data_IF_653683844684
#
_entry.id   IF_653683844684
#
_cell.length_a   1.000
_cell.length_b   1.000
_cell.length_c   1.000
_cell.angle_alpha   90.00
_cell.angle_beta   90.00
_cell.angle_gamma   90.00
#
_symmetry.space_group_name_H-M   'P 1'
#
loop_
_entity.id
_entity.type
_entity.pdbx_description
1 polymer ?
#
# COMPACT_ATOMS: atom_id res chain seq x y z
N UNK A 1 -28.64 -28.18 3.62
CA UNK A 1 -30.21 -27.56 3.35
C UNK A 1 -31.17 -27.59 4.81
N UNK A 2 -31.04 -28.57 5.36
CA UNK A 2 -31.99 -28.78 6.39
C UNK A 2 -31.70 -27.45 7.65
N UNK A 3 -30.51 -27.01 7.51
CA UNK A 3 -29.93 -25.73 8.73
C UNK A 3 -30.87 -24.28 8.20
N UNK A 4 -31.34 -24.26 6.78
CA UNK A 4 -32.13 -23.25 6.44
C UNK A 4 -34.02 -23.60 6.94
N UNK A 5 -34.39 -24.83 6.99
CA UNK A 5 -35.54 -25.32 7.66
C UNK A 5 -35.49 -25.39 9.54
N UNK A 6 -34.47 -25.55 9.65
CA UNK A 6 -34.13 -25.19 11.43
C UNK A 6 -34.71 -23.73 11.69
N UNK A 7 -33.90 -23.09 10.65
CA UNK A 7 -34.04 -21.68 10.89
C UNK A 7 -35.35 -21.17 10.60
N UNK A 8 -36.01 -20.91 9.27
CA UNK A 8 -37.76 -20.93 9.46
C UNK A 8 -38.00 -21.14 11.03
N UNK A 9 -37.99 -22.30 11.55
CA UNK A 9 -38.68 -22.44 12.64
C UNK A 9 -38.44 -21.92 13.29
N UNK A 10 -37.18 -21.81 13.81
CA UNK A 10 -36.82 -20.84 14.53
C UNK A 10 -37.37 -19.78 14.64
N UNK A 11 -37.28 -18.60 13.51
CA UNK A 11 -37.90 -17.54 13.23
C UNK A 11 -39.54 -17.57 13.78
N UNK A 12 -40.20 -18.74 13.69
CA UNK A 12 -41.42 -18.54 13.63
C UNK A 12 -41.83 -19.15 15.01
N UNK A 13 -40.84 -19.64 16.11
CA UNK A 13 -40.97 -19.71 17.49
C UNK A 13 -40.57 -18.78 18.66
N UNK A 14 -39.70 -17.98 17.94
CA UNK A 14 -38.70 -17.35 18.88
C UNK A 14 -39.75 -15.89 19.00
N UNK A 15 -39.91 -15.09 20.11
CA UNK A 15 -39.98 -13.95 20.66
C UNK A 15 -39.57 -12.90 19.56
N UNK A 16 -40.50 -12.11 18.79
CA UNK A 16 -39.85 -10.93 18.41
C UNK A 16 -39.38 -9.96 18.78
N UNK A 17 -39.64 -9.45 20.06
CA UNK A 17 -38.81 -8.78 21.14
C UNK A 17 -36.66 -9.29 20.97
N UNK A 18 -36.89 -10.83 20.75
CA UNK A 18 -35.22 -11.27 21.02
C UNK A 18 -34.87 -11.32 19.46
N UNK A 19 -34.75 -11.28 18.55
CA UNK A 19 -34.40 -11.12 17.05
C UNK A 19 -33.39 -10.16 17.17
N UNK A 20 -32.36 -10.91 16.65
CA UNK A 20 -30.56 -10.12 16.45
C UNK A 20 -31.35 -9.16 14.83
N UNK A 21 -30.39 -8.11 14.36
CA UNK A 21 -30.58 -7.63 13.36
C UNK A 21 -31.09 -8.39 11.86
N UNK A 22 -30.14 -9.83 11.57
CA UNK A 22 -30.64 -10.41 10.62
C UNK A 22 -31.43 -11.64 10.77
N UNK A 23 -31.99 -11.85 12.17
CA UNK A 23 -33.23 -12.57 12.23
C UNK A 23 -34.27 -11.64 11.92
N UNK A 24 -34.26 -10.28 12.47
CA UNK A 24 -35.36 -9.38 12.40
C UNK A 24 -35.73 -8.96 10.21
N UNK A 25 -34.45 -8.92 10.04
CA UNK A 25 -34.36 -8.69 8.50
C UNK A 25 -35.17 -9.81 8.02
N UNK A 26 -35.00 -11.52 7.72
CA UNK A 26 -35.32 -12.32 7.55
C UNK A 26 -36.76 -12.30 7.66
N UNK A 27 -37.22 -12.54 9.21
CA UNK A 27 -38.68 -12.02 9.20
C UNK A 27 -39.09 -11.10 8.70
N UNK A 28 -38.94 -9.84 8.38
CA UNK A 28 -39.65 -9.01 7.31
C UNK A 28 -39.78 -9.50 5.77
N UNK A 29 -38.78 -9.70 5.65
CA UNK A 29 -38.41 -10.93 4.24
C UNK A 29 -39.82 -12.01 3.79
N UNK A 30 -39.60 -12.46 5.25
CA UNK A 30 -40.95 -13.79 4.95
C UNK A 30 -42.32 -12.58 5.26
N UNK A 31 -42.52 -12.13 5.51
CA UNK A 31 -43.87 -11.15 5.70
C UNK A 31 -44.44 -11.24 4.62
N UNK A 32 -43.26 -10.35 3.46
CA UNK A 32 -43.07 -9.41 2.71
C UNK A 32 -43.39 -10.69 1.46
N UNK A 33 -42.94 -11.81 1.62
CA UNK A 33 -42.96 -12.68 0.64
C UNK A 33 -41.67 -12.73 -0.38
N UNK A 34 -40.99 -11.92 0.02
CA UNK A 34 -39.68 -11.78 -0.35
C UNK A 34 -38.62 -12.58 0.28
N UNK A 35 -38.20 -13.56 -1.06
CA UNK A 35 -37.10 -14.61 -1.09
C UNK A 35 -35.70 -14.28 -1.31
N UNK A 36 -35.54 -12.68 -1.39
CA UNK A 36 -34.16 -12.31 -1.76
C UNK A 36 -33.31 -12.58 -0.68
N UNK A 37 -34.04 -12.74 0.42
CA UNK A 37 -32.79 -13.53 1.45
C UNK A 37 -31.99 -14.62 1.46
N UNK A 38 -32.32 -15.43 0.92
CA UNK A 38 -31.84 -16.41 -0.01
C UNK A 38 -30.92 -16.37 -0.36
N UNK A 39 -29.77 -16.31 -0.81
CA UNK A 39 -28.55 -16.56 -1.71
C UNK A 39 -29.16 -17.22 -2.80
N UNK A 40 -29.05 -16.92 -3.95
CA UNK A 40 -29.30 -17.94 -5.37
C UNK A 40 -28.03 -17.34 -6.09
N UNK A 41 -27.55 -18.59 -6.58
CA UNK A 41 -26.53 -18.43 -7.80
C UNK A 41 -25.06 -18.06 -7.12
N UNK A 42 -25.19 -17.75 -5.76
CA UNK A 42 -24.27 -17.14 -5.01
C UNK A 42 -23.52 -18.31 -3.49
N UNK A 43 -22.22 -18.66 -3.43
CA UNK A 43 -22.16 -19.25 -2.30
C UNK A 43 -20.73 -18.05 -1.73
N UNK A 44 -20.17 -18.43 0.25
CA UNK A 44 -19.22 -17.36 0.37
C UNK A 44 -17.74 -18.23 -0.62
N UNK A 45 -17.74 -19.70 -0.42
CA UNK A 45 -16.41 -19.71 -1.51
C UNK A 45 -16.36 -19.54 -2.72
N UNK A 46 -17.39 -18.81 -3.73
CA UNK A 46 -17.44 -18.73 -4.71
C UNK A 46 -17.07 -17.43 -4.82
N UNK A 47 -17.51 -16.31 -4.14
CA UNK A 47 -17.33 -14.90 -3.89
C UNK A 47 -16.00 -15.14 -3.15
N UNK A 48 -15.27 -16.02 -2.40
CA UNK A 48 -13.97 -15.66 -1.77
C UNK A 48 -12.90 -16.43 -3.29
N UNK A 49 -13.41 -16.57 -4.00
CA UNK A 49 -12.45 -16.88 -5.24
C UNK A 49 -12.51 -15.69 -6.58
N UNK A 50 -13.41 -14.45 -6.45
CA UNK A 50 -13.11 -13.63 -6.92
C UNK A 50 -12.54 -12.64 -6.44
N UNK A 51 -12.89 -12.54 -5.45
CA UNK A 51 -12.49 -11.66 -3.97
C UNK A 51 -10.82 -11.84 -3.90
N UNK A 52 -10.23 -13.34 -3.65
CA UNK A 52 -8.81 -13.70 -3.71
C UNK A 52 -8.24 -13.18 -4.79
N UNK A 53 -8.79 -13.62 -5.95
CA UNK A 53 -7.95 -13.00 -7.29
C UNK A 53 -7.93 -11.22 -7.64
N UNK A 54 -8.68 -10.77 -6.79
CA UNK A 54 -8.41 -9.63 -7.14
C UNK A 54 -7.44 -9.10 -5.50
N UNK A 55 -7.73 -9.70 -4.80
CA UNK A 55 -6.85 -8.94 -3.36
C UNK A 55 -5.34 -9.59 -3.91
N UNK A 56 -5.23 -10.53 -4.17
CA UNK A 56 -3.85 -11.05 -4.51
C UNK A 56 -3.49 -10.36 -6.14
N UNK A 57 -4.02 -9.79 -7.12
CA UNK A 57 -3.77 -8.90 -8.12
C UNK A 57 -3.37 -7.33 -7.76
N UNK A 58 -3.85 -6.83 -6.54
CA UNK A 58 -3.69 -5.68 -6.32
C UNK A 58 -2.27 -5.94 -4.83
N UNK A 59 -2.48 -6.98 -4.50
CA UNK A 59 -0.75 -7.06 -3.55
C UNK A 59 0.15 -7.26 -4.79
N UNK A 60 0.11 -7.83 -6.05
CA UNK A 60 1.10 -7.85 -6.88
C UNK A 60 1.70 -6.72 -7.82
N UNK A 61 0.39 -5.46 -7.97
CA UNK A 61 0.41 -4.58 -8.04
C UNK A 61 1.27 -3.56 -7.26
N UNK A 62 1.02 -3.32 -6.02
CA UNK A 62 1.86 -3.09 -5.04
C UNK A 62 2.98 -3.32 -4.32
N UNK A 63 3.13 -4.25 -4.43
CA UNK A 63 4.80 -4.99 -4.72
C UNK A 63 5.61 -4.21 -5.79
N UNK A 64 4.94 -4.40 -6.91
CA UNK A 64 6.05 -3.69 -8.19
C UNK A 64 5.78 -2.21 -7.92
N UNK A 65 5.22 -1.51 -7.05
CA UNK A 65 5.10 -0.12 -6.70
C UNK A 65 6.33 0.22 -5.80
N UNK A 66 6.22 -0.91 -4.86
CA UNK A 66 7.10 -0.22 -3.71
C UNK A 66 8.59 -0.85 -4.47
N UNK A 67 8.59 -2.17 -4.84
CA UNK A 67 9.70 -2.28 -5.74
C UNK A 67 10.40 -1.07 -6.32
N UNK A 68 9.67 -0.28 -7.42
CA UNK A 68 10.06 0.76 -8.47
C UNK A 68 9.89 2.26 -7.12
N UNK A 69 9.54 2.50 -6.23
CA UNK A 69 9.78 3.37 -5.13
C UNK A 69 11.33 3.28 -4.48
N UNK A 70 11.74 2.23 -4.14
CA UNK A 70 12.59 1.90 -3.54
C UNK A 70 13.95 1.73 -4.52
N UNK A 71 13.64 1.81 -5.84
CA UNK A 71 14.77 1.64 -6.63
C UNK A 71 14.74 3.21 -6.89
N UNK A 72 13.94 4.05 -6.83
CA UNK A 72 14.08 5.27 -6.77
C UNK A 72 14.52 6.18 -5.90
N UNK A 73 14.43 5.56 -4.66
CA UNK A 73 15.15 6.18 -3.49
C UNK A 73 16.34 6.27 -3.57
N UNK A 74 17.11 4.40 -4.11
CA UNK A 74 18.57 3.93 -3.66
C UNK A 74 19.11 5.06 -4.91
N UNK A 75 18.51 5.27 -6.25
CA UNK A 75 18.88 6.26 -7.28
C UNK A 75 19.05 7.87 -6.82
N UNK A 76 17.99 8.11 -6.16
CA UNK A 76 18.01 9.94 -5.59
C UNK A 76 19.44 9.14 -4.69
N UNK A 77 19.33 9.44 -3.54
CA UNK A 77 20.41 8.61 -2.87
C UNK A 77 21.53 8.63 -3.54
N UNK A 78 22.05 7.74 -4.08
CA UNK A 78 23.15 7.65 -4.79
C UNK A 78 23.53 9.36 -5.50
N UNK A 79 22.83 9.91 -6.18
CA UNK A 79 22.93 10.93 -7.07
C UNK A 79 23.25 12.03 -5.95
N UNK A 80 22.35 12.34 -4.35
CA UNK A 80 23.08 12.95 -3.78
C UNK A 80 24.30 13.12 -2.79
N UNK A 81 24.69 11.45 -3.18
CA UNK A 81 25.82 10.84 -2.06
C UNK A 81 26.90 11.51 -3.27
N UNK A 82 26.55 11.56 -4.51
CA UNK A 82 28.05 12.15 -5.60
C UNK A 82 28.00 13.50 -5.72
N UNK A 83 27.09 13.91 -5.63
CA UNK A 83 26.53 15.83 -5.19
C UNK A 83 27.57 16.24 -4.47
N UNK A 84 27.38 15.28 -3.09
CA UNK A 84 27.41 15.97 -1.18
C UNK A 84 29.44 15.72 -2.19
N UNK A 85 29.70 14.50 -2.65
CA UNK A 85 31.40 14.80 -2.92
C UNK A 85 32.41 15.56 -3.51
N UNK A 86 31.16 15.78 -4.67
CA UNK A 86 31.73 17.23 -5.17
C UNK A 86 31.64 18.52 -4.96
N UNK A 87 30.68 18.72 -4.18
CA UNK A 87 30.78 20.04 -3.63
C UNK A 87 31.50 19.94 -2.49
N UNK A 88 31.70 18.58 -1.74
CA UNK A 88 33.19 18.90 -0.60
C UNK A 88 34.76 19.23 -1.46
N UNK A 89 34.84 18.49 -2.56
CA UNK A 89 36.43 18.41 -3.60
C UNK A 89 36.29 19.59 -3.57
N UNK A 90 35.52 20.24 -4.73
CA UNK A 90 35.18 21.57 -5.04
C UNK A 90 35.24 22.90 -4.10
N UNK A 91 35.14 22.40 -2.68
CA UNK A 91 35.72 22.95 -1.61
C UNK A 91 37.16 23.27 -0.93
N UNK A 92 37.29 22.28 -1.18
CA UNK A 92 38.84 21.77 -1.09
C UNK A 92 39.80 22.29 -1.94
N UNK A 93 39.27 22.15 -3.01
CA UNK A 93 40.49 23.04 -3.98
C UNK A 93 40.45 24.43 -4.18
N UNK A 94 39.31 24.72 -3.84
CA UNK A 94 39.16 26.61 -3.39
C UNK A 94 39.89 26.51 -2.46
N UNK A 95 40.07 26.18 -1.44
CA UNK A 95 41.06 26.33 -0.25
C UNK A 95 42.20 26.17 -0.63
N UNK A 96 42.40 25.01 -1.23
CA UNK A 96 44.02 25.11 -1.39
C UNK A 96 44.34 26.01 -3.12
N UNK A 97 43.45 26.55 -3.44
CA UNK A 97 44.09 27.62 -4.39
C UNK A 97 44.20 28.95 -3.65
N UNK A 98 43.71 29.04 -2.47
CA UNK A 98 43.27 29.94 -1.69
C UNK A 98 44.87 30.05 -0.99
N UNK A 99 45.64 29.04 -0.84
CA UNK A 99 47.15 28.67 -0.07
C UNK A 99 48.20 28.63 -0.81
N UNK A 100 48.26 29.05 -2.59
CA UNK A 100 49.46 28.87 -3.01
C UNK A 100 49.70 30.55 -2.92
N UNK A 101 51.03 30.91 -2.09
CA UNK A 101 51.75 31.57 -2.01
C UNK A 101 52.24 33.06 -3.46
N UNK A 102 51.37 34.00 -3.69
CA UNK A 102 51.92 34.62 -5.00
C UNK A 102 53.32 34.53 -5.38
N UNK A 103 53.56 33.36 -5.90
CA UNK A 103 55.19 32.99 -6.42
C UNK A 103 55.49 34.46 -7.78
N UNK A 104 56.11 35.78 -6.71
CA UNK A 104 57.04 36.47 -7.18
C UNK A 104 58.21 36.17 -7.91
N UNK A 105 58.21 35.82 -9.20
CA UNK A 105 59.46 36.01 -10.11
C UNK A 105 60.73 36.23 -9.77
N UNK A 106 61.77 35.13 -10.10
CA UNK A 106 62.61 35.42 -10.03
C UNK A 106 63.90 36.52 -10.19
N UNK A 107 64.28 37.10 -8.99
CA UNK A 107 65.45 38.77 -9.31
C UNK A 107 66.30 38.09 -10.44
N UNK A 108 66.87 38.71 -11.53
CA UNK A 108 67.96 38.42 -11.81
C UNK A 108 69.40 38.57 -11.19
N UNK A 109 70.10 37.76 -10.95
CA UNK A 109 71.40 38.12 -10.88
C UNK A 109 71.94 39.49 -11.85
N UNK A 110 72.81 40.54 -11.06
CA UNK A 110 73.82 40.82 -11.42
C UNK A 110 74.70 41.83 -10.64
N UNK A 111 75.61 42.68 -10.49
CA UNK A 111 77.42 41.67 -10.73
C UNK A 111 77.62 41.98 -9.18
#
# INVERSE_FOLDING_TARGET
MWNYVYFMVLIHVKDPTEYTGPESYVHEMIEQRNLDWFPRMRTSSLDTQEDKTKEEQDNRILRVQMENANEAIKTLTMELTELQKLVTESRAQKHRMNFLPNSSLPTPLNP
#
